data_IF_373057314397
#
_entry.id   IF_373057314397
#
_cell.length_a   1.000
_cell.length_b   1.000
_cell.length_c   1.000
_cell.angle_alpha   90.00
_cell.angle_beta   90.00
_cell.angle_gamma   90.00
#
_symmetry.space_group_name_H-M   'P 1'
#
loop_
_entity.id
_entity.type
_entity.pdbx_description
1 polymer ?
#
# COMPACT_ATOMS: atom_id res chain seq x y z
N UNK A 1 32.12 11.96 -36.61
CA UNK A 1 30.57 12.29 -35.99
C UNK A 1 31.05 11.61 -35.46
N UNK A 2 31.06 11.26 -33.90
CA UNK A 2 30.86 11.00 -32.88
C UNK A 2 29.60 11.33 -32.19
N UNK A 3 28.44 10.09 -32.59
CA UNK A 3 27.47 10.21 -31.94
C UNK A 3 27.69 10.04 -30.40
N UNK A 4 27.15 10.92 -29.14
CA UNK A 4 27.22 10.16 -27.76
C UNK A 4 26.54 9.47 -27.81
N UNK A 5 26.57 8.48 -26.91
CA UNK A 5 25.61 7.30 -26.21
C UNK A 5 24.60 8.71 -25.32
N UNK A 6 23.13 8.50 -25.43
CA UNK A 6 22.75 9.26 -24.46
C UNK A 6 22.97 8.88 -23.01
N UNK A 7 23.76 9.26 -22.26
CA UNK A 7 23.83 9.13 -20.58
C UNK A 7 22.97 8.41 -20.03
N UNK A 8 23.15 7.23 -19.15
CA UNK A 8 22.14 6.41 -18.57
C UNK A 8 21.44 7.40 -17.48
N UNK A 9 20.03 7.44 -18.07
CA UNK A 9 18.99 8.43 -17.19
C UNK A 9 19.53 8.36 -15.58
N UNK A 10 19.77 9.20 -14.88
CA UNK A 10 20.36 9.00 -13.39
C UNK A 10 19.28 8.13 -12.80
N UNK A 11 19.53 7.34 -12.01
CA UNK A 11 18.46 6.47 -11.46
C UNK A 11 17.44 7.02 -10.38
N UNK A 12 15.91 7.29 -11.01
CA UNK A 12 15.82 8.32 -10.32
C UNK A 12 15.33 7.82 -8.96
N UNK A 13 15.93 8.17 -7.73
CA UNK A 13 16.14 7.58 -6.18
C UNK A 13 14.64 8.62 -5.70
N UNK A 14 14.06 7.55 -4.71
CA UNK A 14 13.17 7.79 -3.82
C UNK A 14 13.81 9.33 -2.85
N UNK A 15 13.69 10.59 -2.27
CA UNK A 15 13.84 11.42 -1.85
C UNK A 15 13.29 11.04 -0.40
N UNK A 16 14.28 11.15 0.75
CA UNK A 16 13.93 10.89 1.64
C UNK A 16 14.13 12.89 2.20
N UNK A 17 12.62 13.07 2.01
CA UNK A 17 12.29 14.49 2.46
C UNK A 17 11.17 14.66 3.65
N UNK A 18 11.50 15.80 4.33
CA UNK A 18 10.55 16.34 5.71
C UNK A 18 8.89 16.77 4.90
N UNK A 19 8.38 16.61 5.57
CA UNK A 19 6.89 17.13 5.28
C UNK A 19 6.89 18.57 4.09
N UNK A 20 7.38 19.54 4.50
CA UNK A 20 6.93 20.81 4.10
C UNK A 20 8.05 20.96 3.26
N UNK A 21 8.70 19.94 2.90
CA UNK A 21 10.02 19.73 1.57
C UNK A 21 9.37 18.80 0.58
N UNK A 22 8.71 18.06 0.56
CA UNK A 22 8.02 17.21 -0.28
C UNK A 22 6.55 18.05 -0.68
N UNK A 23 6.35 19.20 -0.67
CA UNK A 23 5.48 20.15 -0.86
C UNK A 23 5.80 21.51 -1.65
N UNK A 24 7.41 21.61 -1.51
CA UNK A 24 8.27 22.41 -2.24
C UNK A 24 8.64 21.50 -3.38
N UNK A 25 9.09 20.21 -3.43
CA UNK A 25 10.09 19.74 -4.10
C UNK A 25 9.77 19.68 -5.88
N UNK A 26 8.72 20.61 -6.67
CA UNK A 26 8.27 20.73 -7.63
C UNK A 26 7.04 19.93 -7.84
N UNK A 27 6.37 20.17 -9.02
CA UNK A 27 5.50 19.37 -9.70
C UNK A 27 3.66 18.70 -8.96
N UNK A 28 3.87 19.83 -8.26
CA UNK A 28 3.01 19.50 -7.07
C UNK A 28 1.06 19.25 -7.73
N UNK A 29 1.19 19.61 -9.10
CA UNK A 29 -0.39 19.58 -9.20
C UNK A 29 -0.55 17.87 -9.75
N UNK A 30 0.70 17.28 -10.48
CA UNK A 30 1.23 16.11 -11.00
C UNK A 30 1.14 15.10 -9.93
N UNK A 31 1.79 15.38 -8.61
CA UNK A 31 2.24 14.59 -8.02
C UNK A 31 0.66 14.32 -7.01
N UNK A 32 0.34 15.30 -6.62
CA UNK A 32 -1.36 15.26 -5.51
C UNK A 32 -2.11 13.96 -6.87
N UNK A 33 -2.28 14.73 -8.47
CA UNK A 33 -3.19 13.62 -9.42
C UNK A 33 -2.95 12.01 -8.99
N UNK A 34 -1.38 12.07 -8.70
CA UNK A 34 -0.49 10.66 -9.34
C UNK A 34 -0.97 10.25 -7.88
N UNK A 35 -0.84 10.57 -6.37
CA UNK A 35 -1.41 10.60 -5.47
C UNK A 35 -2.58 9.81 -5.42
N UNK A 36 -3.43 10.73 -5.23
CA UNK A 36 -4.45 10.10 -5.54
C UNK A 36 -5.64 9.02 -5.91
N UNK A 37 -5.15 9.60 -7.30
CA UNK A 37 -5.34 8.27 -8.43
C UNK A 37 -4.77 6.93 -8.04
N UNK A 38 -3.31 6.97 -7.25
CA UNK A 38 -2.96 5.50 -7.07
C UNK A 38 -3.60 5.10 -5.52
N UNK A 39 -3.99 6.15 -4.26
CA UNK A 39 -4.77 5.46 -3.57
C UNK A 39 -5.97 5.06 -3.72
N UNK A 40 -6.83 5.70 -4.48
CA UNK A 40 -8.34 5.10 -5.00
C UNK A 40 -8.31 3.87 -5.35
N UNK A 41 -6.92 3.82 -6.50
CA UNK A 41 -6.78 2.59 -7.16
C UNK A 41 -6.38 1.22 -6.18
N UNK A 42 -5.37 1.52 -5.02
CA UNK A 42 -4.89 0.64 -4.06
C UNK A 42 -6.43 0.21 -3.46
N UNK A 43 -7.23 1.44 -3.03
CA UNK A 43 -8.70 0.76 -2.31
C UNK A 43 -9.60 -0.08 -2.97
N UNK A 44 -9.79 -0.09 -4.74
CA UNK A 44 -10.34 -0.68 -5.56
C UNK A 44 -9.69 -1.67 -5.51
N UNK A 45 -8.42 -1.99 -5.41
CA UNK A 45 -7.94 -3.33 -5.36
C UNK A 45 -7.50 -4.52 -3.90
N UNK A 46 -7.96 -3.74 -3.00
CA UNK A 46 -8.31 -4.23 -1.71
C UNK A 46 -9.43 -4.87 -1.48
N UNK A 47 -10.52 -4.07 -2.15
CA UNK A 47 -12.00 -4.59 -2.85
C UNK A 47 -12.27 -5.96 -4.01
N UNK A 48 -11.62 -5.41 -4.78
CA UNK A 48 -10.96 -6.43 -5.84
C UNK A 48 -10.79 -8.13 -5.23
N UNK A 49 -9.77 -8.15 -4.15
CA UNK A 49 -9.21 -8.90 -3.71
C UNK A 49 -10.29 -9.63 -2.31
N UNK A 50 -10.63 -8.89 -1.86
CA UNK A 50 -11.99 -9.59 -1.12
C UNK A 50 -12.92 -9.79 -1.68
N UNK A 51 -12.89 -9.51 -2.89
CA UNK A 51 -14.50 -10.03 -3.46
C UNK A 51 -14.25 -11.24 -4.55
N UNK A 52 -12.91 -11.67 -4.97
CA UNK A 52 -12.53 -12.73 -5.06
C UNK A 52 -12.24 -13.84 -4.08
N UNK A 53 -12.37 -13.36 -2.93
CA UNK A 53 -12.61 -14.44 -1.64
C UNK A 53 -11.57 -15.87 -1.96
N UNK A 54 -10.68 -15.55 -2.52
CA UNK A 54 -9.59 -16.60 -2.84
C UNK A 54 -8.53 -16.59 -1.66
N UNK A 55 -8.29 -15.13 -1.09
CA UNK A 55 -7.49 -15.38 0.11
C UNK A 55 -7.19 -13.61 0.09
N UNK A 56 -6.60 -13.11 1.02
CA UNK A 56 -6.72 -11.58 1.42
C UNK A 56 -5.22 -11.03 1.99
N UNK A 57 -4.11 -9.76 1.34
CA UNK A 57 -3.63 -9.65 1.93
C UNK A 57 -2.98 -9.54 3.11
N UNK A 58 -1.83 -9.69 3.94
CA UNK A 58 -1.86 -9.76 5.10
C UNK A 58 -2.56 -9.08 6.19
N UNK A 59 -2.50 -7.69 5.65
CA UNK A 59 -2.99 -6.73 7.07
C UNK A 59 -4.83 -6.37 6.42
N UNK A 60 -5.08 -7.24 5.35
CA UNK A 60 -6.66 -7.67 4.83
C UNK A 60 -7.21 -8.67 5.86
N UNK A 61 -6.48 -10.27 6.09
CA UNK A 61 -6.30 -10.76 7.20
C UNK A 61 -6.67 -10.45 8.62
N UNK A 62 -5.66 -9.08 9.04
CA UNK A 62 -6.20 -8.19 9.88
C UNK A 62 -7.39 -7.67 10.75
N UNK A 63 -8.01 -6.96 9.21
CA UNK A 63 -8.88 -6.22 9.07
C UNK A 63 -10.22 -7.11 8.83
N UNK A 64 -10.60 -8.26 8.38
CA UNK A 64 -11.72 -8.80 8.14
C UNK A 64 -11.98 -9.59 8.77
N UNK A 65 -10.59 -10.40 10.29
CA UNK A 65 -11.11 -10.72 11.71
C UNK A 65 -11.37 -10.14 12.48
N UNK A 66 -10.90 -8.78 12.65
CA UNK A 66 -11.15 -7.45 13.30
C UNK A 66 -12.56 -7.10 13.30
N UNK A 67 -13.46 -6.58 12.01
CA UNK A 67 -14.83 -6.46 11.44
C UNK A 67 -15.87 -7.57 12.07
N UNK A 68 -15.62 -8.89 12.51
CA UNK A 68 -16.40 -10.11 13.05
C UNK A 68 -16.67 -9.54 14.23
N UNK A 69 -16.11 -8.83 15.08
CA UNK A 69 -16.02 -8.51 16.57
C UNK A 69 -16.43 -7.03 16.27
N UNK A 70 -16.35 -5.97 15.62
CA UNK A 70 -16.68 -4.91 16.08
C UNK A 70 -17.58 -4.21 14.92
N UNK A 71 -18.71 -4.05 15.21
CA UNK A 71 -19.91 -3.39 13.65
C UNK A 71 -19.44 -2.05 12.77
N UNK A 72 -18.04 -2.62 12.24
CA UNK A 72 -17.15 -1.51 11.44
C UNK A 72 -17.30 -2.39 10.07
N UNK A 73 -17.67 -1.41 8.90
CA UNK A 73 -16.86 -2.07 8.05
C UNK A 73 -15.64 -1.96 7.19
N UNK A 74 -15.43 -2.93 6.64
CA UNK A 74 -13.71 -3.04 6.56
C UNK A 74 -12.92 -1.94 5.85
N UNK A 75 -13.15 -0.94 5.20
CA UNK A 75 -13.03 0.29 4.68
C UNK A 75 -12.41 0.96 6.41
N UNK A 76 -13.56 1.07 7.28
CA UNK A 76 -13.26 1.83 8.31
C UNK A 76 -12.35 0.89 9.37
N UNK A 77 -11.96 -0.54 9.07
CA UNK A 77 -11.17 -1.04 9.84
C UNK A 77 -9.66 -0.41 9.09
N UNK A 78 -9.79 -0.76 7.94
CA UNK A 78 -8.60 -0.23 7.41
C UNK A 78 -7.80 1.56 8.07
N UNK A 79 -8.90 2.19 7.61
CA UNK A 79 -8.62 3.25 8.33
C UNK A 79 -8.19 3.62 9.75
N UNK A 80 -8.72 2.93 10.73
CA UNK A 80 -8.51 2.59 12.05
C UNK A 80 -7.13 2.45 12.43
N UNK A 81 -6.96 0.94 11.69
CA UNK A 81 -5.89 0.56 11.95
C UNK A 81 -4.35 1.43 11.23
N UNK A 82 -4.55 2.17 9.98
CA UNK A 82 -3.90 3.57 9.72
C UNK A 82 -3.66 4.10 10.85
N UNK A 83 -4.63 4.78 11.63
CA UNK A 83 -4.42 5.63 12.40
C UNK A 83 -3.73 4.80 13.78
N UNK A 84 -3.74 3.71 14.33
CA UNK A 84 -2.92 2.89 15.29
C UNK A 84 -1.34 2.79 15.23
N UNK A 85 -1.10 2.57 13.53
CA UNK A 85 0.21 2.25 12.86
C UNK A 85 0.62 3.97 13.02
N UNK A 86 -0.12 5.12 12.79
CA UNK A 86 0.63 6.39 13.12
C UNK A 86 0.68 6.76 14.19
N UNK A 87 -0.11 6.31 15.66
CA UNK A 87 0.48 6.42 16.72
C UNK A 87 1.47 5.66 17.14
N UNK A 88 1.80 4.33 16.47
CA UNK A 88 2.93 3.41 16.40
C UNK A 88 4.57 4.11 16.29
N UNK A 89 4.05 5.75 15.46
CA UNK A 89 5.10 6.22 14.77
C UNK A 89 5.77 7.49 15.92
N UNK A 90 4.88 7.86 16.89
CA UNK A 90 5.59 8.56 17.91
C UNK A 90 6.60 7.79 18.47
N UNK A 91 7.21 6.74 19.27
CA UNK A 91 8.00 6.23 19.55
C UNK A 91 9.31 6.42 18.76
N UNK A 92 9.42 6.19 16.99
CA UNK A 92 10.15 5.96 16.49
C UNK A 92 10.10 7.40 15.44
N UNK A 93 9.86 8.59 16.13
CA UNK A 93 9.95 9.58 15.57
C UNK A 93 9.91 9.91 14.11
N UNK A 94 8.99 9.39 13.67
CA UNK A 94 8.52 9.36 12.03
C UNK A 94 7.34 10.55 11.88
N UNK A 95 8.00 11.34 11.05
CA UNK A 95 6.89 12.14 10.53
C UNK A 95 5.82 11.82 9.36
N UNK A 96 4.65 11.84 9.47
CA UNK A 96 3.30 11.93 8.29
C UNK A 96 3.42 12.94 7.81
N UNK A 97 3.61 12.51 6.52
CA UNK A 97 3.59 13.41 5.10
C UNK A 97 2.31 13.56 4.82
N UNK A 98 1.95 14.30 3.74
CA UNK A 98 -0.20 14.48 3.11
C UNK A 98 0.40 12.95 2.77
N UNK A 99 0.82 12.28 1.77
CA UNK A 99 0.49 11.01 1.25
C UNK A 99 -0.25 10.03 2.57
N UNK A 100 0.94 10.09 3.51
CA UNK A 100 0.41 9.36 4.81
C UNK A 100 -1.00 9.28 5.24
N UNK A 101 -1.53 10.59 5.54
CA UNK A 101 -2.90 10.72 6.11
C UNK A 101 -4.05 10.58 5.10
N UNK A 102 -3.18 11.06 4.03
CA UNK A 102 -4.06 10.56 2.91
C UNK A 102 -4.49 9.33 2.38
N UNK A 103 -3.13 8.51 2.73
CA UNK A 103 -3.31 6.94 2.13
C UNK A 103 -4.35 6.26 3.24
N UNK A 104 -4.16 6.67 4.79
CA UNK A 104 -4.77 5.98 5.68
C UNK A 104 -6.29 6.23 5.43
N UNK A 105 -6.48 7.39 4.27
CA UNK A 105 -8.16 7.72 4.58
C UNK A 105 -9.14 7.13 3.04
N UNK A 106 -8.02 7.47 2.12
CA UNK A 106 -8.65 7.67 1.06
C UNK A 106 -8.97 6.10 0.57
N UNK A 107 -7.83 5.00 0.90
CA UNK A 107 -8.11 3.96 0.79
C UNK A 107 -8.96 3.30 1.24
N UNK A 108 -9.23 3.11 2.51
CA UNK A 108 -10.31 2.78 3.47
C UNK A 108 -11.93 3.30 2.70
N UNK A 109 -12.17 4.25 2.45
CA UNK A 109 -13.17 4.86 2.02
C UNK A 109 -13.57 4.64 0.23
N UNK A 110 -12.51 4.27 -0.51
CA UNK A 110 -12.32 4.10 -1.93
C UNK A 110 -12.45 2.13 -1.63
N UNK A 111 -12.27 1.34 -0.73
CA UNK A 111 -12.19 0.08 -0.39
C UNK A 111 -13.75 -0.22 -0.26
N UNK A 112 -14.34 0.64 0.63
CA UNK A 112 -15.87 0.64 0.84
C UNK A 112 -16.94 1.07 -0.40
N UNK A 113 -16.31 1.99 -0.74
CA UNK A 113 -17.44 1.89 -1.90
C UNK A 113 -17.09 1.61 -3.19
N UNK A 114 -15.86 0.58 -3.40
CA UNK A 114 -15.71 -0.37 -4.24
C UNK A 114 -16.88 -1.99 -3.47
N UNK A 115 -16.71 -1.92 -2.55
CA UNK A 115 -17.34 -2.67 -1.91
C UNK A 115 -19.08 -2.60 -2.16
N UNK A 116 -19.25 -1.27 -2.00
CA UNK A 116 -21.15 -1.05 -2.02
C UNK A 116 -21.31 -1.43 -3.46
N UNK A 117 -20.39 -1.51 -4.71
CA UNK A 117 -20.91 -1.23 -5.81
C UNK A 117 -20.89 -2.23 -6.74
N UNK A 118 -20.32 -3.25 -5.99
CA UNK A 118 -19.98 -5.06 -6.71
C UNK A 118 -20.78 -5.98 -5.67
N UNK A 119 -21.15 -6.89 -5.81
CA UNK A 119 -21.29 -8.25 -5.18
C UNK A 119 -20.47 -8.98 -5.58
N UNK A 120 -19.97 -10.39 -4.61
CA UNK A 120 -18.91 -11.26 -4.93
C UNK A 120 -19.33 -11.74 -5.78
N UNK A 121 -18.61 -12.51 -6.80
CA UNK A 121 -18.67 -13.07 -7.58
C UNK A 121 -19.08 -14.48 -7.62
N UNK A 122 -20.29 -15.23 -7.91
CA UNK A 122 -20.31 -16.74 -7.42
C UNK A 122 -19.00 -17.62 -8.55
N UNK A 123 -18.83 -17.17 -9.73
CA UNK A 123 -18.04 -18.51 -10.65
C UNK A 123 -16.38 -17.74 -10.40
N UNK A 124 -15.81 -19.18 -10.04
CA UNK A 124 -14.15 -19.28 -9.64
C UNK A 124 -13.33 -18.62 -10.51
N UNK A 125 -13.71 -18.90 -12.01
CA UNK A 125 -12.63 -18.33 -12.68
C UNK A 125 -13.23 -16.35 -12.95
N UNK A 126 -13.82 -16.02 -12.23
CA UNK A 126 -14.41 -14.67 -12.05
C UNK A 126 -13.52 -14.03 -10.73
N UNK A 127 -13.74 -14.82 -9.71
CA UNK A 127 -12.95 -14.84 -8.85
C UNK A 127 -11.72 -14.81 -8.40
N UNK A 128 -10.74 -15.96 -9.62
CA UNK A 128 -9.32 -15.83 -9.90
C UNK A 128 -9.05 -14.63 -10.55
N UNK A 129 -9.44 -13.83 -11.55
CA UNK A 129 -9.89 -12.87 -12.41
C UNK A 129 -9.56 -11.68 -11.50
N UNK A 130 -10.29 -11.43 -10.39
CA UNK A 130 -10.41 -10.37 -9.41
C UNK A 130 -9.46 -10.51 -8.78
N UNK A 131 -8.79 -11.75 -7.87
CA UNK A 131 -7.60 -11.81 -7.27
C UNK A 131 -6.48 -11.45 -7.63
N UNK A 132 -6.45 -11.62 -9.07
CA UNK A 132 -5.03 -11.83 -10.02
C UNK A 132 -4.92 -9.96 -10.10
N UNK A 133 -5.89 -9.31 -10.93
CA UNK A 133 -6.23 -8.30 -10.87
C UNK A 133 -5.93 -7.28 -10.06
N UNK A 134 -6.54 -7.72 -9.00
CA UNK A 134 -5.89 -6.85 -7.28
C UNK A 134 -5.02 -6.70 -7.08
N UNK A 135 -4.00 -8.02 -7.03
CA UNK A 135 -2.75 -8.08 -7.19
C UNK A 135 -2.20 -7.26 -7.77
N UNK A 136 -2.14 -7.25 -9.36
CA UNK A 136 -1.73 -6.62 -10.38
C UNK A 136 -1.79 -4.64 -10.14
N UNK A 137 -3.05 -4.14 -9.51
CA UNK A 137 -3.88 -3.05 -9.87
C UNK A 137 -2.97 -2.62 -8.43
N UNK A 138 -2.50 -3.03 -7.28
CA UNK A 138 -2.28 -3.01 -5.74
C UNK A 138 -0.74 -2.84 -6.03
N UNK A 139 0.05 -3.50 -7.61
CA UNK A 139 1.70 -3.45 -7.21
C UNK A 139 1.45 -1.98 -8.52
N UNK A 140 0.49 -1.65 -9.38
CA UNK A 140 0.45 0.14 -9.98
C UNK A 140 -0.08 0.91 -9.04
N UNK A 141 -1.21 0.58 -8.06
CA UNK A 141 -1.22 1.57 -7.12
C UNK A 141 0.04 1.82 -6.23
N UNK A 142 0.73 1.24 -5.64
CA UNK A 142 1.84 1.18 -4.97
C UNK A 142 2.92 2.08 -5.27
N UNK A 143 3.12 1.89 -6.85
CA UNK A 143 4.24 2.60 -7.43
C UNK A 143 3.60 4.02 -8.15
N UNK A 144 2.41 4.27 -7.79
CA UNK A 144 1.65 5.74 -8.88
C UNK A 144 1.98 6.43 -6.89
N UNK A 145 1.20 5.98 -5.69
CA UNK A 145 1.24 6.72 -4.59
C UNK A 145 2.80 7.01 -4.18
N UNK A 146 3.61 5.70 -4.24
CA UNK A 146 5.19 5.99 -3.69
C UNK A 146 5.63 7.11 -4.33
N UNK A 147 5.58 6.72 -5.84
CA UNK A 147 6.40 7.45 -7.42
C UNK A 147 5.73 9.30 -6.74
N UNK A 148 4.73 9.59 -6.36
CA UNK A 148 4.23 10.74 -6.10
C UNK A 148 4.84 11.58 -5.06
N UNK A 149 6.05 10.40 -4.37
CA UNK A 149 6.90 11.46 -3.17
C UNK A 149 6.46 12.28 -2.39
N UNK A 150 5.03 12.04 -1.70
CA UNK A 150 4.24 13.00 -1.06
C UNK A 150 4.12 12.51 0.48
N UNK A 151 4.88 10.97 0.76
CA UNK A 151 4.69 10.72 1.89
C UNK A 151 4.25 9.26 1.75
N UNK A 152 5.38 8.47 2.78
CA UNK A 152 4.69 6.78 2.66
C UNK A 152 3.46 6.11 3.25
N UNK A 153 2.90 5.26 2.83
CA UNK A 153 1.68 4.64 4.09
C UNK A 153 2.37 4.27 5.38
N UNK A 154 1.04 4.35 6.51
CA UNK A 154 1.23 4.49 7.71
C UNK A 154 2.07 2.84 7.70
N UNK A 155 1.77 1.83 6.86
CA UNK A 155 1.83 0.29 6.73
C UNK A 155 4.21 0.49 6.75
N UNK A 156 4.13 0.99 5.61
CA UNK A 156 5.54 1.53 4.83
C UNK A 156 6.88 2.40 6.04
N UNK A 157 6.21 3.49 6.57
CA UNK A 157 6.64 4.00 7.34
C UNK A 157 6.77 3.43 8.86
N UNK A 158 5.96 2.79 9.34
CA UNK A 158 6.23 1.75 10.46
C UNK A 158 7.50 0.71 10.27
N UNK A 159 7.46 -0.15 8.93
CA UNK A 159 8.59 -0.75 8.53
C UNK A 159 9.97 -0.32 8.11
N UNK A 160 9.93 1.15 7.80
CA UNK A 160 11.34 1.86 7.83
C UNK A 160 11.54 2.63 8.80
N UNK A 161 10.72 2.88 9.74
CA UNK A 161 10.99 3.81 11.13
C UNK A 161 11.30 2.27 12.06
N UNK A 162 10.75 1.12 12.24
CA UNK A 162 12.00 -0.15 12.99
C UNK A 162 13.13 -0.35 12.07
N UNK A 163 13.10 -0.62 10.96
CA UNK A 163 14.62 -0.52 10.10
C UNK A 163 15.31 0.36 10.87
N UNK A 164 15.28 1.67 10.78
CA UNK A 164 16.23 2.88 11.49
C UNK A 164 16.32 2.91 12.97
N UNK A 165 15.67 2.05 13.51
CA UNK A 165 15.67 2.37 14.41
C UNK A 165 16.58 0.63 15.12
N UNK A 166 16.15 -0.07 14.81
CA UNK A 166 16.39 -1.38 15.25
C UNK A 166 17.99 -2.29 14.59
N UNK A 167 18.48 -1.10 13.19
CA UNK A 167 19.51 -1.67 12.71
C UNK A 167 18.57 -2.95 11.73
N UNK A 168 17.39 -3.53 12.01
CA UNK A 168 17.52 -5.41 11.13
C UNK A 168 17.08 -4.61 9.73
N UNK A 169 17.51 -5.84 8.86
CA UNK A 169 16.91 -5.86 7.52
C UNK A 169 15.79 -5.42 6.96
N UNK A 170 15.52 -4.60 6.09
CA UNK A 170 14.12 -3.76 6.22
C UNK A 170 13.15 -5.50 5.41
N UNK A 171 14.15 -6.46 5.02
CA UNK A 171 12.64 -7.47 4.49
C UNK A 171 12.42 -8.74 6.06
N UNK A 172 14.05 -8.49 7.08
CA UNK A 172 13.28 -8.93 8.21
C UNK A 172 12.12 -8.04 9.22
N UNK A 173 12.17 -7.14 8.99
CA UNK A 173 11.10 -6.32 9.79
C UNK A 173 9.80 -6.11 8.77
N UNK A 174 9.95 -6.21 7.10
CA UNK A 174 8.56 -6.49 6.68
C UNK A 174 7.31 -7.91 7.03
N UNK A 175 8.92 -8.81 7.20
CA UNK A 175 7.94 -10.31 7.48
C UNK A 175 7.76 -10.57 8.72
N UNK A 176 8.29 -9.99 9.62
CA UNK A 176 7.74 -10.26 11.17
C UNK A 176 6.49 -9.42 11.17
N UNK A 177 6.28 -8.45 10.69
CA UNK A 177 5.37 -7.31 10.72
C UNK A 177 4.20 -8.07 10.06
N UNK A 178 4.08 -8.45 8.56
CA UNK A 178 3.42 -9.33 8.45
C UNK A 178 2.87 -10.40 8.81
N UNK A 179 3.57 -11.32 9.13
CA UNK A 179 3.01 -12.22 9.71
C UNK A 179 2.90 -12.17 11.28
N UNK A 180 3.04 -11.65 12.12
CA UNK A 180 1.84 -11.06 13.41
C UNK A 180 1.07 -10.04 13.29
N UNK A 181 0.67 -9.45 11.85
CA UNK A 181 -0.68 -9.27 11.37
C UNK A 181 -1.82 -10.17 11.00
N UNK A 182 -0.78 -11.34 10.32
CA UNK A 182 -1.76 -12.27 9.60
C UNK A 182 -1.91 -13.17 11.04
N UNK A 183 -1.15 -13.28 12.07
CA UNK A 183 -1.31 -14.12 12.93
C UNK A 183 -2.31 -13.72 14.18
N UNK A 184 -2.30 -12.94 14.12
CA UNK A 184 -3.29 -12.12 15.03
C UNK A 184 -5.02 -11.64 14.13
N UNK A 185 -4.81 -11.65 13.03
CA UNK A 185 -6.19 -11.27 12.16
C UNK A 185 -6.84 -13.27 12.23
N UNK A 186 -6.14 -13.94 11.83
CA UNK A 186 -6.22 -15.54 11.52
C UNK A 186 -6.98 -16.07 13.30
N UNK A 187 -6.57 -15.28 14.21
CA UNK A 187 -6.93 -15.56 15.72
C UNK A 187 -8.57 -14.29 15.88
N UNK A 188 -8.79 -13.78 15.22
CA UNK A 188 -9.58 -12.83 14.76
C UNK A 188 -10.37 -13.39 14.69
N UNK A 189 -9.86 -14.63 14.01
CA UNK A 189 -11.12 -15.35 12.91
C UNK A 189 -10.80 -14.78 11.30
N UNK A 190 -9.92 -13.87 10.71
CA UNK A 190 -9.36 -13.61 9.56
C UNK A 190 -9.61 -14.78 8.08
N UNK A 191 -9.09 -14.99 7.72
CA UNK A 191 -9.11 -15.45 6.38
C UNK A 191 -8.06 -15.53 5.59
N UNK A 192 -6.71 -16.68 6.14
CA UNK A 192 -5.82 -17.09 4.98
C UNK A 192 -5.82 -18.04 3.72
N UNK A 193 -5.81 -17.75 2.64
CA UNK A 193 -6.00 -18.44 1.63
C UNK A 193 -4.89 -18.34 0.28
N UNK A 194 -4.86 -19.34 -0.77
CA UNK A 194 -3.86 -19.18 -1.73
C UNK A 194 -3.59 -17.82 -2.23
N UNK A 195 -4.53 -17.43 -2.35
CA UNK A 195 -4.75 -15.32 -2.98
C UNK A 195 -3.70 -14.61 -1.53
N UNK A 196 -3.61 -15.30 -0.67
CA UNK A 196 -2.60 -14.18 0.18
C UNK A 196 -1.30 -14.76 0.35
N UNK A 197 -0.70 -16.08 -0.11
CA UNK A 197 0.19 -16.33 -0.48
C UNK A 197 0.52 -15.69 -2.22
N UNK A 198 -0.21 -16.08 -2.64
CA UNK A 198 0.50 -15.52 -4.09
C UNK A 198 0.68 -13.82 -4.69
N UNK A 199 -0.18 -13.17 -3.19
CA UNK A 199 0.05 -12.03 -2.80
C UNK A 199 1.50 -11.86 -2.64
N UNK A 200 1.53 -12.03 -1.26
CA UNK A 200 2.74 -12.30 -0.42
C UNK A 200 4.42 -12.59 -1.32
N UNK A 201 4.10 -13.48 -2.51
CA UNK A 201 4.98 -13.95 -3.39
C UNK A 201 5.16 -12.77 -4.83
N UNK A 202 4.50 -12.19 -5.23
CA UNK A 202 4.41 -11.22 -5.87
C UNK A 202 4.13 -10.09 -5.83
N UNK A 203 3.71 -9.16 -4.74
CA UNK A 203 3.78 -7.94 -4.55
C UNK A 203 4.93 -7.10 -4.93
N UNK A 204 5.75 -7.57 -4.04
CA UNK A 204 7.12 -6.98 -4.27
C UNK A 204 7.70 -6.64 -5.16
N UNK A 205 8.17 -8.14 -6.29
CA UNK A 205 8.51 -8.03 -7.63
C UNK A 205 7.67 -7.04 -8.54
N UNK A 206 6.25 -7.21 -8.59
CA UNK A 206 5.23 -6.33 -9.43
C UNK A 206 5.66 -4.83 -8.78
N UNK A 207 5.28 -4.40 -7.87
CA UNK A 207 5.64 -3.17 -7.19
C UNK A 207 7.32 -2.40 -7.30
N UNK A 208 8.15 -3.35 -7.18
CA UNK A 208 9.55 -3.22 -7.77
C UNK A 208 9.38 -2.77 -9.21
N UNK A 209 8.85 -3.91 -10.25
CA UNK A 209 8.87 -3.49 -11.57
C UNK A 209 7.75 -2.50 -11.69
N UNK A 210 6.65 -2.14 -11.51
CA UNK A 210 6.32 -0.35 -12.21
C UNK A 210 6.78 0.67 -11.43
N UNK A 211 7.93 0.44 -10.38
CA UNK A 211 7.81 1.78 -9.79
C UNK A 211 8.90 2.77 -10.69
N UNK A 212 9.74 2.22 -11.36
CA UNK A 212 10.49 3.29 -12.10
C UNK A 212 9.73 4.22 -12.97
N UNK A 213 8.07 3.69 -13.57
CA UNK A 213 7.48 4.14 -14.60
C UNK A 213 6.74 5.53 -14.16
N UNK A 214 6.67 5.37 -12.68
CA UNK A 214 5.59 6.53 -12.01
C UNK A 214 6.54 7.01 -11.28
N UNK A 215 7.67 7.22 -10.85
CA UNK A 215 8.52 8.00 -9.78
C UNK A 215 8.59 9.04 -10.71
N UNK A 216 8.16 10.33 -9.94
CA UNK A 216 8.19 11.58 -10.36
C UNK A 216 9.31 12.50 -10.01
N UNK A 217 10.19 12.72 -11.34
CA UNK A 217 11.75 13.49 -10.60
C UNK A 217 10.94 14.96 -10.46
N UNK A 218 11.55 14.97 -8.77
CA UNK A 218 11.75 16.41 -7.98
C UNK A 218 12.68 16.89 -8.84
N UNK A 219 11.79 18.74 -8.91
CA UNK A 219 12.97 19.66 -9.51
C UNK A 219 13.89 20.42 -8.24
N UNK A 220 14.99 20.24 -7.36
CA UNK A 220 15.94 20.27 -6.74
C UNK A 220 16.69 21.13 -6.77
#
# INVERSE_FOLDING_TARGET
MSIAAPAPRAAVQLADLGPVAQLRAGRLPRRLVQLYVGLYLYGVSLALMVLGDIGLAPWDVLHSGFIRHVPITLGQAVVLFSFVVLVLWIPLREKPGLGTISNAIVVGLSADLTLAMFDAPDNLAVRIAFMVGGIVLCGLATALYIGAQLGRGPRDGLMTGLHRRTGLSIRLVRTCIEVAVVLIGLVLGGTLGLGTVAYALTIGPIAQWMMPWFLVELDS
#
